data_IF_304161738961
#
_entry.id   IF_304161738961
#
_cell.length_a   1.000
_cell.length_b   1.000
_cell.length_c   1.000
_cell.angle_alpha   90.00
_cell.angle_beta   90.00
_cell.angle_gamma   90.00
#
_symmetry.space_group_name_H-M   'P 1'
#
loop_
_entity.id
_entity.type
_entity.pdbx_description
1 polymer ?
#
# COMPACT_ATOMS: atom_id res chain seq x y z
N UNK A 1 -4.42 -2.97 12.98
CA UNK A 1 -6.14 -2.63 12.13
C UNK A 1 -6.82 -4.01 11.62
N UNK A 2 -8.19 -4.30 11.73
CA UNK A 2 -8.37 -5.25 11.38
C UNK A 2 -9.13 -5.22 10.00
N UNK A 3 -8.99 -5.66 8.49
CA UNK A 3 -9.65 -6.13 7.30
C UNK A 3 -10.74 -6.79 7.17
N UNK A 4 -12.32 -6.66 7.17
CA UNK A 4 -12.59 -7.40 6.72
C UNK A 4 -13.29 -7.78 5.29
N UNK A 5 -13.01 -8.68 5.23
CA UNK A 5 -13.17 -8.88 3.78
C UNK A 5 -14.56 -8.84 3.31
N UNK A 6 -15.02 -7.60 3.04
CA UNK A 6 -16.51 -7.41 2.77
C UNK A 6 -16.46 -6.17 1.64
N UNK A 7 -17.05 -5.96 0.12
CA UNK A 7 -17.15 -5.29 -0.49
C UNK A 7 -17.78 -3.89 0.56
N UNK A 8 -18.91 -4.11 1.04
CA UNK A 8 -19.31 -2.78 1.68
C UNK A 8 -18.34 -2.36 2.90
N UNK A 9 -17.68 -3.34 3.47
CA UNK A 9 -16.31 -2.53 4.25
C UNK A 9 -15.24 -1.94 3.52
N UNK A 10 -15.16 -2.45 2.14
CA UNK A 10 -14.04 -1.72 1.25
C UNK A 10 -14.62 0.19 0.53
N UNK A 11 -15.97 -0.42 0.42
CA UNK A 11 -16.45 0.68 -0.19
C UNK A 11 -16.66 1.63 0.73
N UNK A 12 -16.63 1.97 2.37
CA UNK A 12 -16.94 2.41 3.15
C UNK A 12 -15.50 3.06 3.73
N UNK A 13 -14.52 2.38 3.81
CA UNK A 13 -13.40 2.28 4.29
C UNK A 13 -12.61 3.95 2.70
N UNK A 14 -12.99 3.22 1.38
CA UNK A 14 -12.86 4.30 0.43
C UNK A 14 -13.78 5.49 0.56
N UNK A 15 -14.99 5.44 0.64
CA UNK A 15 -15.89 6.55 1.06
C UNK A 15 -14.85 7.52 2.06
N UNK A 16 -14.89 6.81 3.26
CA UNK A 16 -14.74 7.77 4.13
C UNK A 16 -13.27 8.38 4.09
N UNK A 17 -12.02 7.75 3.30
CA UNK A 17 -10.97 8.39 2.98
C UNK A 17 -10.93 9.60 2.03
N UNK A 18 -11.90 8.94 0.95
CA UNK A 18 -11.54 10.32 0.02
C UNK A 18 -12.58 11.94 0.52
N UNK A 19 -13.71 11.40 1.93
CA UNK A 19 -14.20 12.52 2.34
C UNK A 19 -13.38 13.13 3.35
N UNK A 20 -12.78 12.65 3.89
CA UNK A 20 -12.03 12.82 5.10
C UNK A 20 -10.31 13.41 4.82
N UNK A 21 -9.90 13.17 4.22
CA UNK A 21 -8.65 12.67 4.04
C UNK A 21 -7.49 12.59 2.58
N UNK A 22 -8.31 12.38 2.22
CA UNK A 22 -7.99 12.26 -0.15
C UNK A 22 -7.35 13.88 -0.09
N UNK A 23 -8.02 15.24 0.87
CA UNK A 23 -7.49 16.38 0.45
C UNK A 23 -6.13 17.54 1.23
N UNK A 24 -5.60 15.97 1.77
CA UNK A 24 -4.30 16.35 2.16
C UNK A 24 -3.51 15.25 1.83
N UNK A 25 -3.63 14.35 1.41
CA UNK A 25 -2.68 13.05 0.99
C UNK A 25 -1.44 13.42 0.59
N UNK A 26 -1.45 13.90 -0.40
CA UNK A 26 0.05 14.87 -1.24
C UNK A 26 0.76 15.11 -0.15
N UNK A 27 0.01 15.84 0.90
CA UNK A 27 1.37 16.64 1.97
C UNK A 27 1.32 15.22 2.99
N UNK A 28 0.93 14.61 3.51
CA UNK A 28 1.14 13.72 4.60
C UNK A 28 1.49 12.49 4.19
N UNK A 29 1.00 12.18 2.56
CA UNK A 29 1.75 10.64 2.74
C UNK A 29 2.98 10.23 3.11
N UNK A 30 3.55 10.81 3.23
CA UNK A 30 5.62 10.61 3.50
C UNK A 30 5.87 10.65 5.25
N UNK A 31 5.12 11.09 5.78
CA UNK A 31 4.97 11.00 7.47
C UNK A 31 4.40 9.65 7.91
N UNK A 32 5.24 9.07 8.71
CA UNK A 32 4.35 7.94 9.59
C UNK A 32 4.24 8.63 11.12
N UNK A 33 2.88 8.57 11.45
CA UNK A 33 2.32 8.71 12.23
C UNK A 33 2.01 7.66 13.64
N UNK A 34 2.76 6.59 13.49
CA UNK A 34 2.47 5.01 13.82
C UNK A 34 1.70 4.29 13.69
N UNK A 35 1.12 3.22 14.03
CA UNK A 35 0.48 1.87 13.58
C UNK A 35 -1.21 2.46 14.30
N UNK A 36 -1.41 3.12 14.91
CA UNK A 36 -2.84 3.37 15.44
C UNK A 36 -3.23 5.12 14.68
N UNK A 37 -2.40 5.32 14.02
CA UNK A 37 -2.81 7.11 13.04
C UNK A 37 -2.32 6.51 11.52
N UNK A 38 -3.24 6.16 10.61
CA UNK A 38 -2.68 5.92 9.45
C UNK A 38 -3.97 6.91 8.52
N UNK A 39 -4.51 7.98 9.41
CA UNK A 39 -5.68 8.57 8.31
C UNK A 39 -4.72 9.64 7.02
N UNK A 40 -3.57 9.68 6.91
CA UNK A 40 -2.64 10.22 5.98
C UNK A 40 -2.49 9.08 4.67
N UNK A 41 -3.07 7.84 5.13
CA UNK A 41 -3.18 6.76 3.66
C UNK A 41 -4.77 5.89 3.89
N UNK A 42 -5.08 5.78 2.35
CA UNK A 42 -6.45 4.92 2.39
C UNK A 42 -6.09 3.44 2.98
N UNK A 43 -5.55 3.04 3.45
CA UNK A 43 -5.56 1.47 3.58
C UNK A 43 -6.17 0.58 2.75
N UNK A 44 -5.90 0.97 1.71
CA UNK A 44 -7.47 0.29 0.74
C UNK A 44 -6.36 -0.95 0.05
N UNK A 45 -5.15 -0.98 0.25
CA UNK A 45 -3.91 -2.15 -0.95
C UNK A 45 -4.58 -3.62 -0.11
N UNK A 46 -4.81 -3.95 1.04
CA UNK A 46 -5.58 -5.32 0.86
C UNK A 46 -6.61 -5.90 0.13
N UNK A 47 -7.83 -4.87 0.01
CA UNK A 47 -8.89 -5.08 -0.50
C UNK A 47 -8.48 -4.73 -2.46
N UNK A 48 -8.03 -3.83 -2.67
CA UNK A 48 -7.12 -3.81 -4.07
C UNK A 48 -6.41 -4.92 -4.44
N UNK A 49 -5.58 -6.04 -3.40
CA UNK A 49 -4.39 -7.10 -3.70
C UNK A 49 -5.78 -8.59 -4.00
N UNK A 50 -6.93 -8.55 -3.05
CA UNK A 50 -7.74 -9.48 -3.37
C UNK A 50 -9.14 -9.32 -4.43
N UNK A 51 -8.83 -8.05 -5.11
CA UNK A 51 -9.90 -8.21 -6.38
C UNK A 51 -11.24 -7.55 -5.52
N UNK A 52 -11.25 -7.17 -4.48
CA UNK A 52 -13.07 -6.95 -3.80
C UNK A 52 -13.46 -5.45 -4.20
N UNK A 53 -12.82 -4.70 -4.57
CA UNK A 53 -12.59 -3.57 -5.33
C UNK A 53 -11.30 -3.21 -6.29
N UNK A 54 -11.78 -2.36 -7.39
CA UNK A 54 -10.66 -2.61 -8.65
C UNK A 54 -9.95 -1.38 -8.19
N UNK A 55 -8.58 -1.16 -9.26
CA UNK A 55 -8.36 0.69 -9.04
C UNK A 55 -8.75 1.59 -9.98
N UNK A 56 -10.13 1.01 -11.19
CA UNK A 56 -10.62 1.77 -11.93
C UNK A 56 -11.82 2.95 -10.83
N UNK A 57 -12.44 1.99 -10.28
CA UNK A 57 -13.41 2.40 -9.46
C UNK A 57 -12.55 3.42 -8.22
N UNK A 58 -11.60 2.94 -7.71
CA UNK A 58 -11.14 4.03 -7.04
C UNK A 58 -10.60 5.50 -7.75
N UNK A 59 -9.76 5.16 -8.35
CA UNK A 59 -9.41 6.76 -9.43
C UNK A 59 -11.07 7.16 -9.69
N UNK A 60 -12.11 6.59 -10.11
CA UNK A 60 -13.13 7.75 -10.34
C UNK A 60 -13.87 8.04 -9.48
N UNK A 61 -13.68 7.64 -8.04
CA UNK A 61 -14.06 7.90 -6.71
C UNK A 61 -13.33 8.86 -6.45
N UNK A 62 -12.00 8.71 -6.37
CA UNK A 62 -11.20 10.27 -5.89
C UNK A 62 -11.49 11.41 -6.87
N UNK A 63 -11.80 10.97 -8.15
CA UNK A 63 -11.84 11.54 -9.11
C UNK A 63 -13.42 13.07 -9.14
N UNK A 64 -14.16 11.79 -8.61
CA UNK A 64 -15.81 12.74 -8.45
C UNK A 64 -15.83 13.64 -6.75
N UNK A 65 -14.56 14.05 -6.89
CA UNK A 65 -14.12 14.62 -4.92
C UNK A 65 -13.23 15.48 -5.62
N UNK A 66 -12.12 15.52 -5.96
CA UNK A 66 -11.41 16.68 -6.22
C UNK A 66 -10.73 16.51 -7.82
N UNK A 67 -10.04 17.97 -8.56
CA UNK A 67 -9.45 17.71 -9.41
C UNK A 67 -8.28 16.87 -9.48
N UNK A 68 -8.18 16.23 -11.12
CA UNK A 68 -6.64 15.82 -11.25
C UNK A 68 -5.75 16.22 -10.10
N UNK A 69 -5.48 17.60 -10.34
CA UNK A 69 -4.05 18.04 -9.94
C UNK A 69 -3.93 18.36 -8.83
N UNK A 70 -5.42 17.84 -7.54
CA UNK A 70 -5.33 17.52 -6.25
C UNK A 70 -5.37 16.56 -6.04
N UNK A 71 -5.44 14.97 -6.84
CA UNK A 71 -5.34 14.08 -6.65
C UNK A 71 -4.29 13.78 -7.24
N UNK A 72 -3.52 14.04 -8.06
CA UNK A 72 -2.56 13.21 -9.01
C UNK A 72 -1.41 12.25 -8.28
N UNK A 73 -1.13 12.77 -6.77
CA UNK A 73 -0.58 11.79 -6.51
C UNK A 73 -0.92 10.97 -5.49
N UNK A 74 -2.25 10.89 -5.65
CA UNK A 74 -2.91 9.55 -4.87
C UNK A 74 -3.40 8.92 -6.04
N UNK A 75 -3.61 9.32 -7.45
CA UNK A 75 -3.87 8.48 -8.75
C UNK A 75 -2.29 7.76 -9.20
N UNK A 76 -1.53 8.46 -8.85
CA UNK A 76 0.02 8.04 -9.37
C UNK A 76 0.37 6.63 -8.36
N UNK A 77 -0.21 6.55 -7.33
CA UNK A 77 -0.14 5.26 -6.12
C UNK A 77 -0.64 4.17 -6.45
N UNK A 78 -2.31 3.67 -6.74
CA UNK A 78 -2.94 3.50 -7.63
C UNK A 78 -2.37 2.84 -8.93
N UNK A 79 -1.84 3.62 -10.19
CA UNK A 79 -0.87 3.00 -10.63
C UNK A 79 0.18 2.52 -10.77
N UNK A 80 1.16 3.02 -10.09
CA UNK A 80 2.28 2.27 -9.61
C UNK A 80 1.90 0.97 -9.27
N UNK A 81 0.79 0.29 -8.29
CA UNK A 81 0.61 -0.73 -8.76
C UNK A 81 0.48 -1.35 -9.61
N UNK A 82 -0.45 -1.52 -10.42
CA UNK A 82 -0.50 -2.05 -12.00
C UNK A 82 0.82 -1.82 -12.97
N UNK A 83 1.33 -0.91 -13.02
CA UNK A 83 2.86 -0.55 -13.23
C UNK A 83 3.42 -1.98 -12.68
N UNK A 84 3.81 -2.14 -11.55
CA UNK A 84 4.84 -2.98 -10.97
C UNK A 84 4.19 -4.54 -11.21
N UNK A 85 2.63 -4.77 -11.35
CA UNK A 85 2.18 -6.07 -11.77
C UNK A 85 2.67 -6.50 -12.91
N UNK A 86 2.60 -5.50 -14.33
CA UNK A 86 2.85 -5.67 -15.62
C UNK A 86 4.13 -5.74 -15.76
N UNK A 87 4.79 -5.07 -14.83
CA UNK A 87 7.05 -4.99 -15.16
C UNK A 87 7.14 -6.07 -14.12
N UNK A 88 6.30 -6.87 -13.57
CA UNK A 88 6.59 -8.27 -12.88
C UNK A 88 6.04 -9.67 -13.45
N UNK A 89 5.35 -9.27 -14.14
CA UNK A 89 4.78 -10.59 -15.36
C UNK A 89 5.55 -11.29 -16.44
N UNK A 90 6.05 -9.65 -17.09
CA UNK A 90 7.07 -9.58 -18.36
C UNK A 90 8.54 -9.62 -17.72
N UNK A 91 8.84 -10.30 -16.28
CA UNK A 91 9.96 -10.48 -15.81
C UNK A 91 10.22 -11.64 -14.87
N UNK A 92 10.03 -13.34 -15.75
CA UNK A 92 9.92 -14.40 -14.42
C UNK A 92 11.55 -14.78 -13.90
N UNK A 93 12.24 -14.02 -14.55
CA UNK A 93 13.57 -14.44 -14.02
C UNK A 93 13.68 -13.17 -12.35
N UNK A 94 12.90 -12.49 -12.34
CA UNK A 94 12.85 -11.43 -10.75
C UNK A 94 12.21 -12.33 -9.93
N UNK A 95 11.00 -13.18 -10.12
CA UNK A 95 10.19 -13.65 -9.30
C UNK A 95 11.10 -15.02 -8.83
N UNK A 96 12.16 -15.99 -9.99
CA UNK A 96 13.29 -16.83 -9.15
C UNK A 96 14.10 -16.02 -8.69
N UNK A 97 14.83 -15.42 -8.89
CA UNK A 97 15.86 -14.37 -8.09
C UNK A 97 15.07 -13.97 -6.50
N UNK A 98 13.92 -13.91 -6.90
CA UNK A 98 13.34 -13.33 -5.41
C UNK A 98 12.96 -14.46 -4.30
N UNK A 99 13.10 -15.56 -4.95
CA UNK A 99 12.72 -16.94 -3.76
C UNK A 99 14.12 -17.29 -3.37
N UNK A 100 15.35 -16.93 -4.08
CA UNK A 100 16.80 -17.56 -4.08
C UNK A 100 17.31 -16.30 -2.96
N UNK A 101 16.70 -15.39 -3.05
CA UNK A 101 17.35 -14.36 -1.75
C UNK A 101 16.69 -14.56 -0.51
N UNK A 102 15.12 -15.26 -1.00
CA UNK A 102 14.47 -15.29 0.47
C UNK A 102 15.20 -16.64 0.95
N UNK A 103 15.41 -17.82 0.08
CA UNK A 103 16.44 -18.56 1.09
C UNK A 103 17.68 -18.51 1.29
N UNK A 104 18.00 -17.22 1.17
CA UNK A 104 19.86 -16.89 1.71
C UNK A 104 19.53 -16.05 2.81
N UNK A 105 17.89 -14.87 2.96
CA UNK A 105 18.12 -14.58 4.27
C UNK A 105 18.14 -15.63 5.51
N UNK A 106 17.70 -17.15 5.45
CA UNK A 106 18.31 -18.29 6.48
C UNK A 106 19.48 -17.80 7.19
N UNK A 107 20.50 -17.78 6.45
CA UNK A 107 21.78 -17.52 6.94
C UNK A 107 21.73 -16.68 7.63
N UNK A 108 21.36 -15.86 7.46
CA UNK A 108 21.34 -14.43 8.59
C UNK A 108 20.74 -14.22 9.71
N UNK A 109 19.31 -15.37 9.70
CA UNK A 109 18.95 -16.06 11.21
C UNK A 109 18.96 -16.11 12.68
N UNK A 110 20.28 -16.58 12.36
CA UNK A 110 21.08 -17.00 13.39
C UNK A 110 21.94 -15.87 13.81
N UNK A 111 22.40 -14.78 12.56
CA UNK A 111 23.51 -13.54 13.57
C UNK A 111 22.74 -12.66 14.29
N UNK A 112 23.53 -12.83 15.59
CA UNK A 112 23.10 -12.16 16.83
C UNK A 112 23.24 -10.17 16.41
N UNK A 113 24.31 -10.15 15.48
CA UNK A 113 24.45 -9.01 15.33
C UNK A 113 22.90 -7.70 14.58
N UNK A 114 22.51 -8.76 13.44
CA UNK A 114 21.50 -8.53 12.81
C UNK A 114 20.25 -8.69 13.26
N UNK A 115 19.94 -9.55 14.63
CA UNK A 115 18.89 -9.50 15.19
C UNK A 115 18.75 -7.89 16.47
N UNK A 116 20.48 -7.96 17.62
CA UNK A 116 20.37 -7.19 18.09
C UNK A 116 20.10 -5.66 17.01
N UNK A 117 20.42 -5.37 16.07
CA UNK A 117 19.60 -3.64 15.56
C UNK A 117 18.35 -4.19 14.84
N UNK A 118 17.65 -5.47 15.07
CA UNK A 118 16.46 -5.28 14.29
C UNK A 118 15.28 -4.54 15.69
N UNK A 119 16.00 -5.30 16.80
CA UNK A 119 15.31 -5.00 18.13
C UNK A 119 15.41 -3.29 18.47
N UNK A 120 16.67 -2.59 18.36
CA UNK A 120 16.77 -1.40 18.69
C UNK A 120 15.56 -0.40 17.89
N UNK A 121 15.52 -1.02 16.49
CA UNK A 121 14.43 -0.13 15.44
C UNK A 121 13.04 -0.06 16.27
N UNK A 122 12.85 -1.09 17.49
CA UNK A 122 10.94 -1.26 18.07
C UNK A 122 11.23 -0.23 19.18
N UNK A 123 12.16 0.78 19.63
CA UNK A 123 11.98 1.86 20.80
C UNK A 123 11.66 2.64 19.59
#
# INVERSE_FOLDING_TARGET
MIFEASRAKALNQLNNFVENNLGEYSKLRNFDFGPEKRSNISCLSPYITHGIINEQEVIQKALSKFSFSKNEKFIQEVLWRTYWKGWLELRPNVWRLSYRIKSNQKEFKDNKDYIAAMKEKQK
#
